data_IF_830755625723
#
_entry.id   IF_830755625723
#
_cell.length_a   1.000
_cell.length_b   1.000
_cell.length_c   1.000
_cell.angle_alpha   90.00
_cell.angle_beta   90.00
_cell.angle_gamma   90.00
#
_symmetry.space_group_name_H-M   'P 1'
#
loop_
_entity.id
_entity.type
_entity.pdbx_description
1 polymer ?
#
# COMPACT_ATOMS: atom_id res chain seq x y z
N UNK A 1 -9.81 -15.18 -24.98
CA UNK A 1 -8.96 -14.12 -23.85
C UNK A 1 -9.25 -14.84 -22.49
N UNK A 2 -7.63 -14.34 -22.50
CA UNK A 2 -7.27 -15.11 -20.70
C UNK A 2 -7.17 -14.70 -19.75
N UNK A 3 -7.97 -14.74 -18.74
CA UNK A 3 -8.11 -14.36 -17.38
C UNK A 3 -7.12 -14.46 -16.55
N UNK A 4 -5.79 -13.99 -16.30
CA UNK A 4 -4.92 -14.31 -15.68
C UNK A 4 -4.93 -13.16 -14.74
N UNK A 5 -4.94 -13.25 -13.62
CA UNK A 5 -4.50 -12.19 -12.55
C UNK A 5 -3.10 -12.38 -12.26
N UNK A 6 -1.91 -11.24 -12.12
CA UNK A 6 -0.80 -11.38 -11.61
C UNK A 6 -0.72 -12.21 -10.47
N UNK A 7 0.22 -13.41 -10.10
CA UNK A 7 0.37 -13.76 -8.89
C UNK A 7 1.65 -13.19 -7.98
N UNK A 8 1.18 -12.88 -6.80
CA UNK A 8 2.53 -11.77 -6.21
C UNK A 8 3.74 -12.87 -6.41
N UNK A 9 4.88 -12.10 -6.54
CA UNK A 9 6.32 -12.39 -6.46
C UNK A 9 7.24 -11.36 -5.81
N UNK A 10 8.55 -12.48 -5.60
CA UNK A 10 9.56 -11.72 -4.33
C UNK A 10 9.81 -10.06 -5.24
N UNK A 11 9.70 -10.32 -6.73
CA UNK A 11 10.08 -9.31 -7.15
C UNK A 11 9.60 -7.60 -7.08
N UNK A 12 8.91 -7.80 -6.22
CA UNK A 12 7.95 -6.91 -5.15
C UNK A 12 8.62 -6.10 -4.48
N UNK A 13 9.43 -6.95 -3.34
CA UNK A 13 10.62 -6.95 -2.21
C UNK A 13 11.64 -5.94 -2.95
N UNK A 14 11.84 -4.97 -2.27
CA UNK A 14 12.99 -3.81 -2.73
C UNK A 14 14.00 -4.08 -1.33
N UNK A 15 15.05 -4.27 -1.35
CA UNK A 15 16.10 -4.20 -0.65
C UNK A 15 17.16 -4.22 -0.83
N UNK A 16 17.69 -2.95 -0.78
CA UNK A 16 19.02 -2.59 -1.75
C UNK A 16 20.31 -2.64 -1.03
N UNK A 17 19.69 -2.72 0.70
CA UNK A 17 21.30 -3.07 1.71
C UNK A 17 21.64 -1.16 2.07
N UNK A 18 21.49 -0.52 1.35
CA UNK A 18 21.86 1.28 1.64
C UNK A 18 20.21 1.12 2.28
N UNK A 19 20.90 1.73 3.92
CA UNK A 19 19.84 2.29 4.87
C UNK A 19 19.03 3.54 4.38
N UNK A 20 19.26 4.28 3.73
CA UNK A 20 18.21 5.63 3.42
C UNK A 20 18.08 5.38 2.13
N UNK A 21 18.27 4.46 1.10
CA UNK A 21 17.51 4.20 0.17
C UNK A 21 16.45 2.99 0.46
N UNK A 22 16.92 1.36 1.60
CA UNK A 22 15.73 1.43 1.05
C UNK A 22 14.16 2.01 2.35
N UNK A 23 14.71 2.99 3.37
CA UNK A 23 13.43 3.81 4.07
C UNK A 23 12.69 4.61 3.07
N UNK A 24 13.36 4.75 2.44
CA UNK A 24 12.70 5.63 1.24
C UNK A 24 11.55 4.74 0.23
N UNK A 25 12.11 3.31 -0.25
CA UNK A 25 11.44 2.50 -0.92
C UNK A 25 10.55 2.26 0.37
N UNK A 26 10.43 1.99 1.52
CA UNK A 26 9.13 1.61 2.25
C UNK A 26 8.47 2.93 2.50
N UNK A 27 8.60 4.58 2.48
CA UNK A 27 7.66 5.63 2.33
C UNK A 27 7.35 5.29 1.23
N UNK A 28 7.78 5.02 -0.14
CA UNK A 28 7.09 4.58 -1.55
C UNK A 28 5.97 3.84 -1.80
N UNK A 29 6.26 2.99 -0.87
CA UNK A 29 5.87 1.85 -0.61
C UNK A 29 4.24 1.91 -0.02
N UNK A 30 4.38 2.88 1.75
CA UNK A 30 3.37 3.36 1.81
C UNK A 30 2.13 4.40 1.36
N UNK A 31 2.63 5.07 0.27
CA UNK A 31 1.97 6.26 -0.10
C UNK A 31 1.19 5.40 -1.13
N UNK A 32 1.82 4.66 -2.24
CA UNK A 32 1.37 3.00 -2.76
C UNK A 32 -0.07 2.57 -2.51
N UNK A 33 -0.08 2.17 -1.37
CA UNK A 33 -0.92 1.39 -0.39
C UNK A 33 -1.58 2.42 -0.27
N UNK A 34 -1.52 3.44 0.56
CA UNK A 34 -2.62 4.43 0.84
C UNK A 34 -3.34 5.31 -0.34
N UNK A 35 -2.83 5.13 -1.84
CA UNK A 35 -3.47 5.54 -2.60
C UNK A 35 -4.49 4.78 -3.55
N UNK A 36 -3.92 3.00 -3.15
CA UNK A 36 -4.70 2.25 -3.29
C UNK A 36 -6.18 2.10 -2.58
N UNK A 37 -6.15 2.59 -1.55
CA UNK A 37 -7.20 2.30 -0.75
C UNK A 37 -8.06 3.33 -0.66
N UNK A 38 -7.20 4.60 -1.02
CA UNK A 38 -8.28 5.78 -1.43
C UNK A 38 -9.07 5.50 -2.91
N UNK A 39 -8.59 4.90 -3.51
CA UNK A 39 -9.46 4.40 -5.19
C UNK A 39 -10.23 3.39 -4.83
N UNK A 40 -10.04 2.15 -3.33
CA UNK A 40 -10.90 1.19 -3.40
C UNK A 40 -12.14 1.67 -2.84
N UNK A 41 -12.22 2.66 -1.95
CA UNK A 41 -12.87 3.31 -0.75
C UNK A 41 -14.20 3.74 -1.91
N UNK A 42 -14.02 4.50 -3.04
CA UNK A 42 -14.74 4.70 -4.32
C UNK A 42 -15.34 3.74 -5.20
N UNK A 43 -14.94 2.65 -4.81
CA UNK A 43 -15.50 1.37 -5.88
C UNK A 43 -16.69 0.59 -5.10
N UNK A 44 -16.94 0.88 -3.59
CA UNK A 44 -17.99 0.45 -3.29
C UNK A 44 -18.83 1.22 -2.43
N UNK A 45 -19.81 1.15 -2.09
CA UNK A 45 -20.80 1.29 -1.07
C UNK A 45 -21.59 0.44 0.48
N UNK A 46 -20.57 -0.66 0.25
CA UNK A 46 -20.75 -1.27 1.51
C UNK A 46 -19.84 -0.80 2.73
N UNK A 47 -20.36 -0.60 3.98
CA UNK A 47 -19.98 0.23 5.14
C UNK A 47 -18.82 -0.80 5.50
N UNK A 48 -19.27 -1.61 5.98
CA UNK A 48 -18.18 -2.62 6.85
C UNK A 48 -16.46 -2.65 5.73
N UNK A 49 -16.85 -2.87 4.31
CA UNK A 49 -15.38 -2.52 3.76
C UNK A 49 -14.93 -1.03 4.11
N UNK A 50 -15.40 -0.16 4.06
CA UNK A 50 -15.50 1.36 4.16
C UNK A 50 -14.93 1.41 5.04
N UNK A 51 -14.91 0.89 6.46
CA UNK A 51 -14.64 1.03 7.62
C UNK A 51 -13.11 0.58 7.56
N UNK A 52 -13.17 -0.67 7.35
CA UNK A 52 -11.43 -1.21 7.02
C UNK A 52 -10.87 -0.62 6.26
N UNK A 53 -11.08 -0.19 4.93
CA UNK A 53 -10.09 0.50 3.98
C UNK A 53 -9.64 2.02 4.99
N UNK A 54 -10.58 2.47 5.36
CA UNK A 54 -10.36 4.02 6.17
C UNK A 54 -9.22 3.66 7.13
N UNK A 55 -9.51 2.69 8.22
CA UNK A 55 -8.63 2.44 9.31
C UNK A 55 -7.31 2.21 8.59
N UNK A 56 -6.79 1.23 7.51
CA UNK A 56 -5.63 0.91 6.62
C UNK A 56 -4.82 1.98 6.25
N UNK A 57 -6.26 2.85 5.54
CA UNK A 57 -5.05 4.16 5.21
C UNK A 57 -4.90 5.24 6.07
N UNK A 58 -5.73 5.24 6.97
CA UNK A 58 -4.89 6.14 8.37
C UNK A 58 -3.51 5.57 8.77
N UNK A 59 -3.35 4.12 8.67
CA UNK A 59 -2.41 3.19 9.03
C UNK A 59 -1.07 3.88 8.26
N UNK A 60 -1.05 4.28 7.13
CA UNK A 60 -0.27 4.15 6.00
C UNK A 60 0.24 5.83 6.72
N UNK A 61 -0.64 6.36 6.51
CA UNK A 61 0.34 7.67 6.92
C UNK A 61 1.01 7.79 8.55
N UNK A 62 0.86 6.75 9.20
CA UNK A 62 1.19 6.44 10.47
C UNK A 62 2.60 6.08 10.09
N UNK A 63 2.43 4.76 9.26
CA UNK A 63 3.75 3.94 8.63
C UNK A 63 5.08 5.21 8.01
N UNK A 64 4.39 5.81 6.96
CA UNK A 64 5.62 7.05 6.52
C UNK A 64 5.86 7.90 7.20
N UNK A 65 5.29 8.52 8.54
CA UNK A 65 6.00 9.36 9.20
C UNK A 65 6.58 8.39 10.17
N UNK A 66 6.54 7.34 10.39
CA UNK A 66 7.76 6.14 11.21
C UNK A 66 9.08 6.32 10.55
N UNK A 67 8.82 6.27 9.34
CA UNK A 67 10.19 6.24 8.00
C UNK A 67 10.94 7.27 8.09
N UNK A 68 10.15 8.50 7.70
CA UNK A 68 10.45 9.94 7.09
C UNK A 68 11.00 10.49 8.76
#
# INVERSE_FOLDING_TARGET
MLFYANPWTATYIQAKGDIIADLHEDMAAEQKARATYENLIKLTDDADIKEVLKFLREREVVHYQRFG
#
